data_IF_034895530939
#
_entry.id   IF_034895530939
#
_cell.length_a   1.000
_cell.length_b   1.000
_cell.length_c   1.000
_cell.angle_alpha   90.00
_cell.angle_beta   90.00
_cell.angle_gamma   90.00
#
_symmetry.space_group_name_H-M   'P 1'
#
loop_
_entity.id
_entity.type
_entity.pdbx_description
1 polymer ?
#
# COMPACT_ATOMS: atom_id res chain seq x y z
N UNK A 1 12.18 -10.35 23.51
CA UNK A 1 11.44 -11.24 22.42
C UNK A 1 12.21 -12.20 21.66
N UNK A 2 12.07 -13.09 21.10
CA UNK A 2 13.47 -13.55 20.35
C UNK A 2 12.89 -14.10 18.55
N UNK A 3 12.96 -12.88 17.93
CA UNK A 3 11.99 -13.17 16.89
C UNK A 3 13.02 -13.32 15.67
N UNK A 4 12.60 -13.86 14.64
CA UNK A 4 13.00 -14.24 13.23
C UNK A 4 12.16 -13.80 12.44
N UNK A 5 12.49 -12.33 12.12
CA UNK A 5 11.91 -11.80 10.72
C UNK A 5 12.87 -11.73 9.44
N UNK A 6 12.27 -12.25 8.40
CA UNK A 6 12.37 -12.48 6.86
C UNK A 6 12.01 -11.28 6.33
N UNK A 7 12.26 -10.49 5.86
CA UNK A 7 12.04 -9.08 4.92
C UNK A 7 12.26 -9.65 3.30
N UNK A 8 11.18 -9.72 2.57
CA UNK A 8 11.33 -10.06 1.11
C UNK A 8 11.21 -9.04 0.16
N UNK A 9 11.76 -8.47 -0.32
CA UNK A 9 11.85 -7.90 -1.21
C UNK A 9 12.74 -6.31 -0.68
N UNK A 10 14.03 -6.50 0.12
CA UNK A 10 14.91 -6.25 1.07
C UNK A 10 15.34 -4.71 0.14
N UNK A 11 15.72 -4.90 -1.14
CA UNK A 11 15.87 -3.44 -1.80
C UNK A 11 14.81 -2.67 -2.08
N UNK A 12 13.89 -2.83 -1.56
CA UNK A 12 12.72 -1.46 -1.51
C UNK A 12 13.70 -0.27 -1.28
N UNK A 13 13.40 0.90 -1.96
CA UNK A 13 13.59 2.29 -1.27
C UNK A 13 13.36 2.36 0.46
N UNK A 14 11.85 2.24 -0.29
CA UNK A 14 10.48 2.88 0.96
C UNK A 14 10.41 2.32 1.83
N UNK A 15 10.77 1.09 1.79
CA UNK A 15 10.84 0.74 2.75
C UNK A 15 11.73 -0.05 4.28
N UNK A 16 12.35 -0.71 3.80
CA UNK A 16 13.86 -1.54 4.35
C UNK A 16 13.87 -0.67 5.11
N UNK A 17 14.59 0.57 4.94
CA UNK A 17 15.15 1.26 6.04
C UNK A 17 14.34 1.96 7.10
N UNK A 18 13.08 2.01 6.61
CA UNK A 18 12.17 1.61 7.76
C UNK A 18 11.99 0.61 9.05
N UNK A 19 11.39 -0.33 8.59
CA UNK A 19 11.03 -1.35 8.96
C UNK A 19 12.67 -1.70 9.79
N UNK A 20 13.80 -1.63 9.09
CA UNK A 20 15.04 -1.89 10.11
C UNK A 20 14.97 -1.28 11.27
N UNK A 21 15.03 0.40 11.10
CA UNK A 21 15.10 1.06 12.17
C UNK A 21 13.53 0.67 13.24
N UNK A 22 12.68 0.68 12.78
CA UNK A 22 11.38 -0.06 13.95
C UNK A 22 11.98 -1.23 14.40
N UNK A 23 12.38 -2.02 13.65
CA UNK A 23 12.81 -3.42 14.68
C UNK A 23 13.95 -3.00 15.58
N UNK A 24 15.09 -2.57 15.22
CA UNK A 24 15.83 -2.34 16.11
C UNK A 24 15.81 -0.96 17.31
N UNK A 25 14.47 -0.83 17.15
CA UNK A 25 14.08 0.65 18.47
C UNK A 25 13.18 -0.44 19.39
N UNK A 26 12.19 -1.48 18.53
CA UNK A 26 11.47 -1.91 19.36
C UNK A 26 12.14 -3.01 20.08
N UNK A 27 12.82 -3.76 19.55
CA UNK A 27 13.58 -5.14 20.19
C UNK A 27 14.88 -5.57 20.51
N UNK A 28 15.75 -4.92 21.24
CA UNK A 28 17.01 -4.91 21.75
C UNK A 28 18.02 -6.28 21.10
N UNK A 29 17.28 -7.21 20.80
CA UNK A 29 17.89 -8.62 19.89
C UNK A 29 17.28 -9.31 19.09
N UNK A 30 17.15 -9.70 18.12
CA UNK A 30 16.59 -10.19 17.05
C UNK A 30 17.50 -11.45 16.11
N UNK A 31 17.07 -11.63 15.13
CA UNK A 31 17.70 -12.25 13.76
C UNK A 31 17.01 -11.46 12.75
N UNK A 32 17.61 -10.95 11.52
CA UNK A 32 16.79 -10.51 10.35
C UNK A 32 17.52 -10.86 8.95
N UNK A 33 16.61 -11.54 8.40
CA UNK A 33 16.61 -12.05 6.58
C UNK A 33 16.44 -11.02 6.09
N UNK A 34 17.02 -10.65 5.28
CA UNK A 34 16.99 -10.10 3.71
C UNK A 34 17.11 -10.92 2.75
N UNK A 35 16.16 -10.43 1.72
CA UNK A 35 16.11 -11.62 0.55
C UNK A 35 15.51 -10.79 -0.31
N UNK A 36 16.52 -10.19 -1.69
CA UNK A 36 16.19 -9.92 -2.57
C UNK A 36 16.56 -10.92 -4.00
N UNK A 37 15.51 -10.77 -5.13
CA UNK A 37 15.77 -11.23 -6.49
C UNK A 37 17.38 -10.45 -6.88
N UNK A 38 17.00 -9.38 -6.83
CA UNK A 38 18.39 -8.38 -7.29
C UNK A 38 19.71 -8.52 -6.43
N UNK A 39 20.80 -8.79 -6.47
CA UNK A 39 22.37 -9.66 -6.05
C UNK A 39 22.87 -7.68 -5.47
N UNK A 40 22.63 -6.39 -6.10
CA UNK A 40 22.92 -5.34 -6.04
C UNK A 40 21.85 -4.50 -5.13
N UNK A 41 20.89 -4.58 -5.33
CA UNK A 41 20.00 -4.16 -4.35
C UNK A 41 20.18 -4.66 -2.99
N UNK A 42 20.09 -5.93 -3.11
CA UNK A 42 20.34 -7.20 -1.63
C UNK A 42 21.62 -6.47 -0.75
N UNK A 43 22.61 -6.34 -1.80
CA UNK A 43 24.05 -5.76 -0.91
C UNK A 43 23.73 -4.45 -0.49
N UNK A 44 22.96 -3.39 -0.84
CA UNK A 44 22.58 -1.86 -0.56
C UNK A 44 22.19 -2.15 0.70
N UNK A 45 21.20 -3.05 0.58
CA UNK A 45 20.20 -3.11 2.08
C UNK A 45 21.09 -3.86 3.29
N UNK A 46 21.50 -4.92 2.77
CA UNK A 46 22.97 -5.32 3.93
C UNK A 46 23.47 -4.82 4.60
N UNK A 47 24.28 -4.22 3.33
CA UNK A 47 25.16 -3.18 3.99
C UNK A 47 25.09 -1.57 5.24
N UNK A 48 23.76 -1.60 4.62
CA UNK A 48 22.36 -0.49 5.72
C UNK A 48 22.38 -1.24 6.89
N UNK A 49 21.74 -2.27 6.65
CA UNK A 49 21.65 -2.92 7.71
C UNK A 49 22.30 -3.47 9.05
N UNK A 50 23.77 -3.64 8.33
CA UNK A 50 24.45 -3.67 8.93
C UNK A 50 25.21 -2.90 9.71
N UNK A 51 25.51 -1.56 9.08
CA UNK A 51 25.85 -0.68 9.73
C UNK A 51 24.59 -0.13 10.83
N UNK A 52 23.51 -0.22 10.41
CA UNK A 52 22.18 0.43 11.54
C UNK A 52 22.33 -0.37 12.94
N UNK A 53 22.55 -1.71 12.59
CA UNK A 53 22.64 -2.36 13.87
C UNK A 53 24.12 -2.52 14.74
N UNK A 54 25.08 -1.79 13.93
CA UNK A 54 26.76 -1.73 14.86
C UNK A 54 26.18 -0.30 15.46
N UNK A 55 25.78 0.62 14.71
CA UNK A 55 25.65 1.78 15.20
C UNK A 55 24.50 2.27 16.48
N UNK A 56 23.45 0.86 16.50
CA UNK A 56 22.96 1.05 18.16
C UNK A 56 23.54 -0.05 18.85
N UNK A 57 24.62 -0.58 18.63
CA UNK A 57 25.04 -1.91 19.88
C UNK A 57 23.76 -3.13 19.61
N UNK A 58 22.82 -2.92 18.56
CA UNK A 58 22.03 -3.74 18.61
C UNK A 58 22.17 -5.75 19.02
N UNK A 59 22.18 -6.27 19.51
CA UNK A 59 22.04 -7.40 19.50
C UNK A 59 21.62 -8.87 18.63
N UNK A 60 21.35 -8.19 17.35
CA UNK A 60 20.88 -8.77 15.93
C UNK A 60 21.82 -9.91 15.24
N UNK A 61 21.44 -10.27 14.81
CA UNK A 61 21.96 -11.29 13.80
C UNK A 61 21.36 -11.06 12.13
N UNK A 62 22.03 -10.59 10.80
CA UNK A 62 21.47 -10.62 10.13
C UNK A 62 22.36 -11.28 9.50
N UNK A 63 21.46 -11.61 7.90
CA UNK A 63 21.45 -13.01 7.03
C UNK A 63 20.91 -12.59 5.31
N UNK A 64 21.47 -12.68 4.51
CA UNK A 64 21.02 -12.21 3.81
C UNK A 64 21.15 -13.01 2.65
N UNK A 65 20.27 -13.69 1.43
CA UNK A 65 20.07 -14.49 0.51
C UNK A 65 19.26 -13.78 -0.51
N UNK A 66 19.71 -14.42 -1.79
CA UNK A 66 18.79 -14.07 -3.29
C UNK A 66 17.43 -14.92 -3.17
N UNK A 67 18.04 -16.38 -2.76
CA UNK A 67 16.88 -17.17 -2.33
C UNK A 67 16.27 -17.19 -1.28
N UNK A 68 14.75 -17.61 -0.95
CA UNK A 68 14.39 -17.16 0.23
C UNK A 68 14.01 -18.42 0.65
N UNK A 69 13.68 -19.62 0.23
CA UNK A 69 13.94 -20.87 0.71
C UNK A 69 15.01 -21.35 1.69
N UNK A 70 16.63 -20.45 1.25
CA UNK A 70 17.09 -20.81 2.38
C UNK A 70 16.94 -20.11 3.53
N UNK A 71 16.27 -19.11 3.96
CA UNK A 71 16.20 -18.47 4.73
C UNK A 71 14.72 -18.31 5.74
N UNK A 72 14.00 -18.90 5.14
CA UNK A 72 12.19 -19.13 5.69
C UNK A 72 12.46 -19.90 7.07
N UNK A 73 13.06 -21.08 6.60
CA UNK A 73 13.33 -22.07 8.01
C UNK A 73 13.18 -21.50 9.47
N UNK A 74 12.03 -21.13 10.40
CA UNK A 74 12.20 -21.08 11.44
C UNK A 74 11.96 -19.18 11.49
N UNK A 75 11.23 -18.58 10.22
CA UNK A 75 11.08 -17.47 10.74
C UNK A 75 9.86 -17.44 11.61
N UNK A 76 9.37 -16.22 12.29
CA UNK A 76 8.50 -15.74 13.17
C UNK A 76 7.53 -14.55 12.58
N UNK A 77 8.07 -14.65 11.54
CA UNK A 77 7.24 -13.54 10.82
C UNK A 77 7.96 -13.37 9.32
N UNK A 78 7.36 -13.36 8.33
CA UNK A 78 7.55 -12.69 6.93
C UNK A 78 7.02 -11.26 6.43
N UNK A 79 7.70 -10.18 6.02
CA UNK A 79 7.12 -9.15 5.80
C UNK A 79 7.88 -9.09 4.24
N UNK A 80 6.43 -8.69 3.29
CA UNK A 80 6.91 -8.61 1.93
C UNK A 80 6.49 -7.27 1.32
N UNK A 81 7.87 -6.63 0.98
CA UNK A 81 7.61 -5.20 0.16
C UNK A 81 7.74 -5.33 -1.46
N UNK A 82 7.93 -6.40 -2.00
CA UNK A 82 8.20 -7.04 -3.14
C UNK A 82 7.25 -5.75 -4.12
N UNK A 83 8.32 -5.55 -5.35
CA UNK A 83 7.43 -4.62 -6.40
C UNK A 83 8.23 -5.58 -7.97
N UNK A 84 7.82 -6.41 -8.39
CA UNK A 84 8.14 -7.08 -9.37
C UNK A 84 8.27 -5.86 -10.40
N UNK A 85 9.79 -5.95 -11.29
CA UNK A 85 10.00 -5.29 -12.32
C UNK A 85 10.53 -3.22 -11.77
N UNK A 86 9.85 -3.79 -10.29
CA UNK A 86 10.51 -2.28 -9.81
C UNK A 86 10.21 -0.89 -10.66
N UNK A 87 10.80 0.08 -10.17
CA UNK A 87 10.40 1.52 -10.82
C UNK A 87 9.92 1.05 -12.51
N UNK A 88 10.80 0.43 -12.99
CA UNK A 88 10.90 0.68 -14.48
C UNK A 88 9.64 0.28 -15.14
N UNK A 89 9.05 -1.19 -14.30
CA UNK A 89 7.93 -1.47 -15.16
C UNK A 89 6.80 -1.08 -14.26
N UNK A 90 6.96 -0.47 -13.34
CA UNK A 90 5.91 0.80 -12.78
C UNK A 90 5.94 2.29 -13.79
N UNK A 91 7.36 2.71 -14.37
CA UNK A 91 7.16 4.04 -15.94
C UNK A 91 5.45 3.37 -16.93
N UNK A 92 5.55 1.93 -16.79
CA UNK A 92 4.76 1.19 -18.25
C UNK A 92 3.68 1.23 -17.63
N UNK A 93 3.30 0.93 -16.49
CA UNK A 93 1.93 0.91 -15.56
C UNK A 93 1.05 2.05 -15.82
N UNK A 94 1.90 3.33 -15.72
CA UNK A 94 1.10 4.33 -16.09
C UNK A 94 1.55 5.37 -17.37
N UNK A 95 3.04 4.97 -17.86
CA UNK A 95 2.56 5.29 -19.60
C UNK A 95 2.44 4.77 -20.83
N UNK A 96 1.87 3.81 -20.42
CA UNK A 96 1.26 2.61 -21.37
C UNK A 96 -0.55 3.67 -21.58
N UNK A 97 -1.16 3.46 -20.20
CA UNK A 97 -2.65 4.35 -20.42
C UNK A 97 -2.22 5.94 -20.46
N UNK A 98 -1.56 6.65 -20.68
CA UNK A 98 -1.38 7.55 -20.97
C UNK A 98 -1.73 7.85 -22.17
N UNK A 99 -1.14 6.99 -23.17
CA UNK A 99 -0.96 6.66 -24.76
C UNK A 99 -3.10 6.87 -25.33
N UNK A 100 -3.49 6.72 -24.44
CA UNK A 100 -5.21 6.51 -24.68
C UNK A 100 -5.70 7.73 -23.31
N UNK A 101 -5.09 8.69 -23.37
CA UNK A 101 -5.91 10.07 -22.68
C UNK A 101 -6.19 9.91 -21.39
N UNK A 102 -5.71 8.45 -20.43
CA UNK A 102 -5.51 8.37 -18.98
C UNK A 102 -4.48 8.98 -18.13
N UNK A 103 -4.90 9.35 -17.28
CA UNK A 103 -4.00 9.87 -16.32
C UNK A 103 -4.15 9.48 -15.00
N UNK A 104 -2.95 8.43 -14.69
CA UNK A 104 -2.91 8.09 -13.46
C UNK A 104 -1.77 8.73 -12.50
N UNK A 105 -2.06 9.68 -11.43
CA UNK A 105 -1.00 10.08 -10.92
C UNK A 105 0.09 9.33 -9.70
N UNK A 106 -0.63 7.65 -9.65
CA UNK A 106 -0.10 6.38 -9.20
C UNK A 106 0.37 5.09 -9.74
N UNK A 107 -0.98 4.99 -10.37
CA UNK A 107 -1.40 3.90 -11.30
C UNK A 107 -0.79 2.45 -10.35
N UNK A 108 -0.92 2.28 -8.93
CA UNK A 108 -0.44 1.39 -8.51
C UNK A 108 -0.87 0.04 -7.99
N UNK A 109 -2.58 0.66 -7.54
CA UNK A 109 -3.43 -0.03 -7.01
C UNK A 109 -5.00 -0.11 -7.74
N UNK A 110 -5.39 0.73 -8.33
CA UNK A 110 -6.63 0.09 -9.51
C UNK A 110 -6.06 1.15 -10.39
N UNK A 111 -7.21 1.05 -11.48
CA UNK A 111 -7.22 1.52 -12.90
C UNK A 111 -6.49 0.41 -13.87
N UNK A 112 -5.98 1.22 -15.23
CA UNK A 112 -5.24 0.32 -15.99
C UNK A 112 -3.82 0.02 -15.33
N UNK A 113 -3.13 0.82 -14.72
CA UNK A 113 -1.97 0.42 -14.26
C UNK A 113 -2.14 -0.25 -13.06
N UNK A 114 -2.75 0.14 -12.19
CA UNK A 114 -3.58 -1.54 -11.15
C UNK A 114 -4.00 -2.60 -11.65
N UNK A 115 -4.48 -2.31 -12.54
CA UNK A 115 -4.67 -3.69 -13.43
C UNK A 115 -3.03 -4.55 -13.82
N UNK A 116 -2.96 -3.58 -14.73
CA UNK A 116 -1.58 -3.71 -14.93
C UNK A 116 -0.35 -4.74 -14.37
N UNK A 117 -0.76 -4.04 -12.63
CA UNK A 117 0.98 -4.42 -11.88
C UNK A 117 0.05 -5.79 -11.46
N UNK A 118 -1.11 -5.79 -10.88
CA UNK A 118 -1.59 -6.95 -10.37
C UNK A 118 -1.12 -8.48 -11.22
N UNK A 119 -1.00 -8.46 -12.67
CA UNK A 119 -1.03 -9.91 -13.14
C UNK A 119 0.38 -10.00 -12.81
N UNK A 120 1.61 -8.88 -12.77
CA UNK A 120 2.97 -9.91 -12.64
C UNK A 120 2.86 -9.37 -10.85
N UNK A 121 2.45 -9.02 -10.08
CA UNK A 121 2.68 -8.93 -8.67
C UNK A 121 1.88 -10.55 -8.11
N UNK A 122 0.97 -10.58 -8.79
CA UNK A 122 0.03 -12.10 -8.14
C UNK A 122 0.70 -13.18 -8.34
N UNK A 123 1.03 -13.47 -9.35
CA UNK A 123 2.01 -15.05 -9.11
C UNK A 123 3.13 -15.11 -8.60
N UNK A 124 3.97 -14.12 -8.67
CA UNK A 124 5.20 -13.90 -7.76
C UNK A 124 4.71 -13.85 -6.34
N UNK A 125 3.55 -12.91 -5.57
CA UNK A 125 2.74 -13.69 -4.42
C UNK A 125 2.49 -14.57 -3.84
N UNK A 126 2.13 -15.46 -4.72
CA UNK A 126 1.68 -16.35 -4.46
C UNK A 126 3.00 -17.89 -4.63
N UNK A 127 3.63 -17.91 -5.47
CA UNK A 127 4.71 -18.16 -5.27
C UNK A 127 5.85 -18.13 -3.85
N UNK A 128 5.39 -16.62 -3.33
CA UNK A 128 6.25 -16.69 -1.84
C UNK A 128 5.52 -17.31 -1.02
N UNK A 129 4.42 -16.76 -0.73
CA UNK A 129 2.98 -17.48 -0.08
C UNK A 129 3.14 -19.29 0.22
N UNK A 130 3.30 -20.09 -1.28
CA UNK A 130 3.53 -21.23 -0.43
C UNK A 130 4.75 -22.02 -0.46
N UNK A 131 6.03 -20.93 -0.47
CA UNK A 131 7.09 -20.92 0.52
C UNK A 131 6.74 -20.69 1.69
N UNK A 132 6.70 -19.77 2.12
CA UNK A 132 6.01 -19.76 3.47
C UNK A 132 4.84 -20.60 4.00
N UNK A 133 4.21 -21.34 3.30
CA UNK A 133 3.64 -22.43 4.02
C UNK A 133 4.19 -24.01 4.27
N UNK A 134 5.18 -23.78 3.03
CA UNK A 134 6.24 -24.96 3.40
C UNK A 134 7.01 -24.96 4.17
N UNK A 135 7.70 -23.99 4.47
CA UNK A 135 8.65 -24.06 5.34
C UNK A 135 8.80 -22.90 6.20
N UNK A 136 7.70 -22.46 6.72
CA UNK A 136 7.51 -21.19 7.85
C UNK A 136 5.93 -21.64 8.02
N UNK A 137 5.19 -22.28 8.45
CA UNK A 137 3.57 -22.42 8.47
C UNK A 137 3.28 -21.35 9.47
N UNK A 138 3.57 -21.27 10.50
CA UNK A 138 3.45 -20.80 11.87
C UNK A 138 3.92 -19.26 11.97
N UNK A 139 4.72 -18.74 10.47
CA UNK A 139 5.24 -17.35 10.89
C UNK A 139 4.26 -16.43 10.48
N UNK A 140 3.94 -15.41 11.32
CA UNK A 140 3.00 -14.23 10.65
C UNK A 140 3.86 -13.85 9.17
N UNK A 141 2.48 -13.54 8.49
CA UNK A 141 2.63 -12.94 7.32
C UNK A 141 2.44 -12.14 6.44
N UNK A 142 3.14 -10.71 6.26
CA UNK A 142 2.16 -9.51 6.04
C UNK A 142 2.84 -9.21 4.77
N UNK A 143 1.82 -8.37 3.87
CA UNK A 143 2.25 -7.82 3.02
C UNK A 143 2.22 -6.31 2.46
N UNK A 144 3.35 -5.86 2.48
CA UNK A 144 3.06 -3.97 1.57
C UNK A 144 2.70 -3.81 0.35
N UNK A 145 3.09 -5.02 -0.05
CA UNK A 145 3.00 -4.66 -1.90
C UNK A 145 1.48 -4.17 -2.75
N UNK A 146 1.53 -3.54 -3.25
CA UNK A 146 0.21 -2.97 -4.40
C UNK A 146 0.55 -3.98 -5.58
N UNK A 147 -0.93 -3.89 -6.24
CA UNK A 147 -2.08 -3.75 -5.26
C UNK A 147 -2.54 -4.28 -4.05
N UNK A 148 -2.44 -4.08 -3.23
CA UNK A 148 -2.74 -4.56 -1.64
C UNK A 148 -4.33 -5.68 -1.63
N UNK A 149 -5.35 -5.54 -2.32
CA UNK A 149 -6.21 -5.87 -2.21
C UNK A 149 -6.38 -6.88 -2.92
N UNK A 150 -6.11 -6.66 -4.53
CA UNK A 150 -5.62 -8.12 -5.44
C UNK A 150 -5.03 -9.15 -4.94
N UNK A 151 -3.83 -8.58 -4.47
CA UNK A 151 -2.49 -9.45 -4.23
C UNK A 151 -3.08 -10.54 -2.93
N UNK A 152 -3.95 -10.02 -1.64
CA UNK A 152 -3.92 -10.32 -0.41
C UNK A 152 -5.43 -11.44 -1.04
N UNK A 153 -6.18 -10.74 -2.21
CA UNK A 153 -7.23 -11.79 -2.49
C UNK A 153 -6.53 -12.79 -3.23
N UNK A 154 -5.56 -13.03 -4.00
CA UNK A 154 -5.01 -13.86 -4.62
C UNK A 154 -4.51 -15.08 -3.93
N UNK A 155 -3.53 -14.42 -3.01
CA UNK A 155 -2.69 -15.06 -1.93
C UNK A 155 -3.66 -16.00 -1.40
N UNK A 156 -4.78 -15.68 -0.71
CA UNK A 156 -5.94 -16.22 0.07
C UNK A 156 -6.92 -17.29 -0.59
N UNK A 157 -6.99 -17.16 -1.88
CA UNK A 157 -7.85 -17.59 -3.05
C UNK A 157 -7.28 -18.72 -3.34
N UNK A 158 -5.45 -18.47 -3.53
CA UNK A 158 -4.88 -19.87 -4.03
C UNK A 158 -4.36 -20.75 -3.57
N UNK A 159 -3.88 -20.21 -2.16
CA UNK A 159 -2.99 -20.92 -1.35
C UNK A 159 -3.60 -21.36 -0.01
N UNK A 160 -4.31 -20.44 0.49
CA UNK A 160 -4.99 -19.78 2.10
C UNK A 160 -4.30 -19.72 2.63
N UNK A 161 -3.32 -18.89 2.56
CA UNK A 161 -2.09 -18.54 3.32
C UNK A 161 -2.68 -17.14 4.55
N UNK A 162 -2.88 -17.01 5.68
CA UNK A 162 -3.61 -15.98 6.71
C UNK A 162 -2.56 -14.62 6.47
N UNK A 163 -2.67 -14.43 5.03
CA UNK A 163 -1.89 -13.10 4.74
C UNK A 163 -2.36 -12.10 5.16
N UNK A 164 -1.89 -10.88 5.75
CA UNK A 164 -2.39 -9.65 6.55
C UNK A 164 -1.60 -8.40 5.51
N UNK A 165 -2.38 -8.16 4.98
CA UNK A 165 -1.93 -6.67 4.26
C UNK A 165 -2.14 -5.64 5.03
N UNK A 166 -0.88 -4.45 4.64
CA UNK A 166 -0.97 -3.23 5.94
C UNK A 166 -0.32 -1.74 5.50
N UNK A 167 -0.85 -0.58 5.20
CA UNK A 167 -1.10 0.41 4.67
C UNK A 167 -0.56 1.60 5.57
N UNK A 168 0.40 2.04 5.25
CA UNK A 168 0.25 3.44 6.24
C UNK A 168 -0.81 4.52 5.97
N UNK A 169 -0.90 4.57 5.08
CA UNK A 169 -2.58 5.40 4.35
C UNK A 169 -3.59 5.96 5.54
N UNK A 170 -4.00 5.10 6.49
CA UNK A 170 -5.26 5.53 7.07
C UNK A 170 -4.40 6.37 8.42
N UNK A 171 -2.48 6.04 8.63
CA UNK A 171 -2.22 6.59 9.64
C UNK A 171 -2.31 8.13 9.19
N UNK A 172 -1.58 8.07 7.97
CA UNK A 172 -1.20 9.55 7.24
C UNK A 172 -2.06 10.35 7.42
N UNK A 173 -3.22 9.72 6.78
CA UNK A 173 -4.40 10.72 6.64
C UNK A 173 -4.90 10.77 7.88
N UNK A 174 -4.94 10.42 8.74
CA UNK A 174 -5.19 10.65 10.29
C UNK A 174 -4.19 11.66 11.29
N UNK A 175 -3.19 11.61 10.86
CA UNK A 175 -2.00 12.89 11.32
C UNK A 175 -2.23 13.83 10.21
N UNK A 176 -2.59 14.16 9.16
CA UNK A 176 -3.08 14.98 7.87
C UNK A 176 -4.30 15.69 8.42
N UNK A 177 -5.52 15.15 8.91
CA UNK A 177 -6.74 15.23 9.71
C UNK A 177 -6.57 16.20 10.69
N UNK A 178 -5.41 15.54 12.10
CA UNK A 178 -5.30 16.26 13.18
C UNK A 178 -4.62 17.32 12.67
N UNK A 179 -3.41 17.81 12.04
CA UNK A 179 -3.24 18.83 11.52
C UNK A 179 -3.87 19.97 10.94
N UNK A 180 -4.95 19.31 10.71
CA UNK A 180 -5.91 20.62 9.84
C UNK A 180 -6.86 21.19 10.85
N UNK A 181 -6.58 20.12 12.39
CA UNK A 181 -7.51 20.73 13.28
C UNK A 181 -6.33 21.43 14.39
N UNK A 182 -5.51 21.45 14.21
CA UNK A 182 -4.06 22.25 15.06
C UNK A 182 -3.95 21.48 16.12
N UNK A 183 -3.43 20.15 15.75
CA UNK A 183 -4.28 19.29 17.62
C UNK A 183 -2.62 18.06 16.80
N UNK A 184 -2.05 17.68 17.97
CA UNK A 184 -1.22 16.17 18.02
C UNK A 184 -2.03 15.33 17.57
N UNK A 185 -1.76 14.33 16.85
CA UNK A 185 -2.07 12.98 16.06
C UNK A 185 -2.53 11.69 17.36
N UNK A 186 -1.41 11.98 18.51
CA UNK A 186 -1.60 11.26 19.63
C UNK A 186 -2.99 11.33 20.64
N UNK A 187 -4.21 12.65 20.35
CA UNK A 187 -5.02 12.78 20.95
C UNK A 187 -6.01 12.14 20.28
N UNK A 188 -5.61 11.47 18.81
CA UNK A 188 -7.24 11.55 18.26
C UNK A 188 -7.34 10.00 18.38
N UNK A 189 -8.50 10.01 18.04
CA UNK A 189 -9.25 8.53 17.52
C UNK A 189 -10.09 8.68 16.30
N UNK A 190 -10.36 7.47 15.89
CA UNK A 190 -10.89 7.51 14.56
C UNK A 190 -11.37 5.96 14.23
N UNK A 191 -12.38 6.13 13.93
CA UNK A 191 -12.92 4.53 12.70
C UNK A 191 -12.58 4.48 10.88
N UNK A 192 -12.23 3.71 10.24
CA UNK A 192 -11.93 3.82 8.78
C UNK A 192 -12.31 2.58 8.45
N UNK A 193 -13.00 2.53 7.45
CA UNK A 193 -13.42 1.26 6.65
C UNK A 193 -13.24 1.64 5.56
N UNK A 194 -13.10 0.27 4.35
CA UNK A 194 -13.02 0.49 3.49
C UNK A 194 -12.33 -0.11 2.10
N UNK A 195 -11.62 0.10 0.97
CA UNK A 195 -10.66 -0.77 0.71
C UNK A 195 -9.63 -0.07 0.43
N UNK A 196 -8.58 -0.62 0.15
CA UNK A 196 -7.28 -0.19 0.26
C UNK A 196 -6.89 1.08 -0.78
N UNK A 197 -6.83 2.48 -0.49
CA UNK A 197 -6.09 3.51 -0.95
C UNK A 197 -7.91 4.39 -1.21
N UNK A 198 -8.91 3.38 -1.07
CA UNK A 198 -10.13 4.39 -0.69
C UNK A 198 -11.07 3.74 0.61
N UNK A 199 -10.01 4.38 1.86
CA UNK A 199 -11.20 3.82 2.94
C UNK A 199 -11.44 5.29 3.61
N UNK A 200 -12.78 4.89 4.00
CA UNK A 200 -13.36 6.23 4.65
C UNK A 200 -13.40 6.46 5.98
N UNK A 201 -12.93 7.42 6.39
CA UNK A 201 -13.47 7.72 7.85
C UNK A 201 -14.64 8.46 8.24
N UNK A 202 -15.53 7.21 8.96
CA UNK A 202 -16.35 7.70 8.90
C UNK A 202 -16.76 8.05 10.57
N UNK A 203 -15.52 8.09 11.44
CA UNK A 203 -15.73 9.23 13.13
C UNK A 203 -14.16 9.51 13.32
N UNK A 204 -14.02 10.99 13.55
CA UNK A 204 -12.71 11.41 14.04
C UNK A 204 -13.00 11.87 15.03
N UNK A 205 -12.04 11.28 16.01
CA UNK A 205 -12.17 12.21 17.47
C UNK A 205 -11.02 13.19 18.27
N UNK A 206 -11.25 13.81 18.86
CA UNK A 206 -10.01 14.21 19.73
C UNK A 206 -10.23 14.49 21.12
N UNK A 207 -9.71 13.97 22.23
CA UNK A 207 -10.10 13.96 23.02
C UNK A 207 -11.58 12.99 23.93
N UNK A 208 -11.95 12.28 22.57
CA UNK A 208 -13.00 11.62 23.30
C UNK A 208 -13.88 12.40 22.40
N UNK A 209 -14.40 13.62 22.27
CA UNK A 209 -15.15 14.83 21.38
C UNK A 209 -14.94 14.55 19.94
N UNK A 210 -16.24 14.38 19.54
CA UNK A 210 -16.37 14.11 18.08
C UNK A 210 -15.82 15.69 16.58
N UNK A 211 -14.87 15.44 16.42
CA UNK A 211 -14.06 16.31 15.67
C UNK A 211 -15.28 16.56 13.91
N UNK A 212 -15.87 15.58 13.59
CA UNK A 212 -16.66 16.02 12.47
C UNK A 212 -17.04 16.88 12.00
N UNK A 213 -17.75 17.95 13.20
CA UNK A 213 -18.36 19.06 12.62
C UNK A 213 -17.41 19.49 12.24
N UNK A 214 -16.28 19.96 13.25
CA UNK A 214 -15.11 20.93 12.84
C UNK A 214 -14.37 20.84 11.87
N UNK A 215 -14.18 19.45 11.22
CA UNK A 215 -13.68 19.24 9.91
C UNK A 215 -14.88 19.71 8.51
N UNK A 216 -15.91 19.73 8.87
CA UNK A 216 -16.75 20.14 7.94
C UNK A 216 -16.29 21.75 7.50
N UNK A 217 -16.71 22.36 8.84
CA UNK A 217 -16.21 23.84 8.45
C UNK A 217 -15.12 24.23 7.36
N UNK A 218 -13.39 23.06 8.19
CA UNK A 218 -12.26 23.17 7.40
C UNK A 218 -12.61 22.55 5.70
N UNK A 219 -13.46 21.77 5.37
CA UNK A 219 -13.73 21.39 4.01
C UNK A 219 -14.10 22.46 3.54
N UNK A 220 -14.73 23.22 3.67
CA UNK A 220 -15.51 24.43 3.08
C UNK A 220 -14.42 25.67 2.91
N UNK A 221 -13.94 25.84 3.90
CA UNK A 221 -12.81 26.78 3.38
C UNK A 221 -11.55 25.99 2.80
N UNK A 222 -10.99 24.60 2.66
CA UNK A 222 -10.34 24.23 1.74
C UNK A 222 -10.86 24.18 0.40
N UNK A 223 -12.14 23.59 0.06
CA UNK A 223 -12.42 23.53 -1.16
C UNK A 223 -12.40 24.93 -1.43
N UNK A 224 -13.08 25.87 -0.70
CA UNK A 224 -13.19 26.99 -1.49
C UNK A 224 -11.12 28.23 -1.86
N UNK A 225 -10.57 28.06 -1.36
CA UNK A 225 -9.28 27.80 -1.73
C UNK A 225 -8.47 27.36 -2.33
N UNK A 226 -8.87 26.32 -3.06
CA UNK A 226 -8.42 25.67 -3.62
C UNK A 226 -9.49 26.15 -5.38
N UNK A 227 -10.18 26.50 -5.53
CA UNK A 227 -10.83 27.10 -6.27
C UNK A 227 -10.20 28.41 -7.07
N UNK A 228 -9.54 29.41 -6.67
CA UNK A 228 -8.96 30.08 -7.27
C UNK A 228 -7.00 30.21 -6.88
N UNK A 229 -6.53 29.53 -6.57
CA UNK A 229 -5.12 28.86 -6.61
C UNK A 229 -4.57 27.15 -6.83
N UNK A 230 -4.15 27.05 -7.70
CA UNK A 230 -3.78 25.65 -8.61
C UNK A 230 -2.64 25.54 -7.86
N UNK A 231 -1.93 26.35 -7.64
CA UNK A 231 -0.62 26.31 -7.14
C UNK A 231 -0.20 25.31 -5.43
N UNK A 232 -1.71 25.25 -4.71
CA UNK A 232 -2.14 25.12 -3.90
C UNK A 232 -2.89 23.43 -4.04
N UNK A 233 -3.75 23.39 -4.96
CA UNK A 233 -4.75 22.32 -4.83
C UNK A 233 -3.98 21.08 -4.59
N UNK A 234 -2.76 20.69 -5.34
CA UNK A 234 -2.11 19.54 -4.55
C UNK A 234 -2.31 19.01 -3.18
N UNK A 235 -1.62 20.37 -2.13
CA UNK A 235 -1.51 20.28 -1.03
C UNK A 235 -2.88 20.24 -0.63
N UNK A 236 -4.24 21.16 -0.67
CA UNK A 236 -5.34 20.97 -0.50
C UNK A 236 -5.83 19.83 -0.14
N UNK A 237 -5.91 19.30 -1.37
CA UNK A 237 -6.50 17.90 -1.77
C UNK A 237 -8.13 18.16 -1.92
N UNK A 238 -8.49 19.09 -2.46
CA UNK A 238 -10.14 19.75 -2.92
C UNK A 238 -11.02 18.52 -2.87
N UNK A 239 -10.62 17.45 -3.64
CA UNK A 239 -11.45 16.43 -4.22
C UNK A 239 -11.44 15.42 -2.53
N UNK A 240 -10.90 15.18 -1.91
CA UNK A 240 -11.10 14.45 -0.89
C UNK A 240 -11.99 15.16 0.30
N UNK A 241 -12.36 16.38 0.57
CA UNK A 241 -12.92 17.78 1.31
C UNK A 241 -14.35 17.77 0.58
N UNK A 242 -14.52 17.58 -0.99
CA UNK A 242 -15.60 17.68 -1.39
C UNK A 242 -16.35 16.29 -1.32
N UNK A 243 -15.67 14.96 -1.69
CA UNK A 243 -16.32 13.96 -0.92
C UNK A 243 -16.48 14.08 0.47
N UNK A 244 -15.73 14.35 1.42
CA UNK A 244 -16.38 14.06 2.90
C UNK A 244 -17.51 15.25 3.12
N UNK A 245 -17.56 16.63 2.55
CA UNK A 245 -18.78 17.10 2.49
C UNK A 245 -20.21 16.59 1.87
N UNK A 246 -19.99 15.84 0.89
CA UNK A 246 -21.11 14.98 0.28
C UNK A 246 -21.55 13.54 0.55
N UNK A 247 -20.68 12.92 1.53
CA UNK A 247 -20.80 11.22 1.72
C UNK A 247 -20.78 11.77 3.43
N UNK A 248 -19.98 12.80 4.20
CA UNK A 248 -20.20 12.80 5.38
C UNK A 248 -18.92 11.81 6.19
N UNK A 249 -18.39 11.18 5.32
CA UNK A 249 -16.98 10.30 5.46
C UNK A 249 -15.61 10.79 4.94
N UNK A 250 -14.60 10.79 5.67
CA UNK A 250 -13.17 11.34 4.74
C UNK A 250 -12.64 10.51 4.20
N UNK A 251 -12.26 10.84 2.72
CA UNK A 251 -11.54 9.46 2.08
C UNK A 251 -10.27 9.54 2.44
N UNK A 252 -9.51 8.32 2.83
CA UNK A 252 -8.12 7.76 2.52
C UNK A 252 -7.67 7.68 1.28
N UNK A 253 -6.53 7.83 0.73
CA UNK A 253 -5.39 8.65 1.02
C UNK A 253 -5.16 9.88 0.27
N UNK A 254 -5.75 10.86 0.55
CA UNK A 254 -5.91 12.12 -0.16
C UNK A 254 -5.89 12.12 -1.63
N UNK A 255 -5.84 12.72 -2.41
CA UNK A 255 -6.52 12.98 -3.94
C UNK A 255 -5.69 12.32 -4.36
N UNK A 256 -4.31 12.88 -4.24
CA UNK A 256 -2.85 11.77 -5.32
C UNK A 256 -3.59 10.42 -5.63
N UNK A 257 -4.35 9.79 -5.07
CA UNK A 257 -4.58 8.06 -4.92
C UNK A 257 -6.14 7.92 -5.06
N UNK A 258 -6.95 9.13 -4.13
CA UNK A 258 -8.51 8.65 -4.48
C UNK A 258 -9.34 9.23 -5.97
N UNK A 259 -8.37 10.13 -6.08
CA UNK A 259 -8.79 10.77 -8.41
C UNK A 259 -8.99 9.20 -8.79
N UNK A 260 -8.46 8.21 -8.63
CA UNK A 260 -7.50 7.07 -9.45
C UNK A 260 -8.95 6.00 -9.19
N UNK A 261 -9.72 6.08 -7.88
CA UNK A 261 -11.35 5.50 -7.66
C UNK A 261 -12.50 6.39 -8.44
N UNK A 262 -12.39 7.55 -9.36
CA UNK A 262 -13.47 8.58 -9.61
C UNK A 262 -12.66 9.11 -10.98
N UNK A 263 -12.76 7.75 -11.90
CA UNK A 263 -12.22 8.54 -13.06
C UNK A 263 -12.93 9.26 -14.22
N UNK A 264 -14.51 9.07 -13.78
CA UNK A 264 -15.70 9.85 -14.74
C UNK A 264 -15.32 11.22 -14.57
N UNK A 265 -14.30 11.87 -13.40
CA UNK A 265 -14.28 13.19 -12.90
C UNK A 265 -13.36 13.75 -13.61
N UNK A 266 -12.62 13.07 -13.85
CA UNK A 266 -11.16 13.17 -14.21
C UNK A 266 -10.62 13.06 -15.72
N UNK A 267 -11.67 12.94 -16.17
CA UNK A 267 -11.33 12.94 -17.77
C UNK A 267 -10.01 13.69 -18.19
N UNK A 268 -9.33 13.14 -19.20
CA UNK A 268 -8.51 13.50 -19.94
C UNK A 268 -7.02 14.29 -18.92
N UNK A 269 -7.25 13.78 -17.67
CA UNK A 269 -6.16 14.11 -16.85
C UNK A 269 -6.70 15.70 -16.06
N UNK A 270 -7.76 16.50 -16.26
CA UNK A 270 -8.41 17.49 -15.71
C UNK A 270 -8.21 17.67 -14.58
N UNK A 271 -7.57 17.73 -13.38
CA UNK A 271 -7.75 18.16 -12.05
C UNK A 271 -7.29 19.44 -11.60
N UNK A 272 -8.24 20.31 -11.47
CA UNK A 272 -8.57 21.72 -11.22
C UNK A 272 -7.88 22.74 -11.44
N UNK A 273 -7.75 22.63 -13.06
CA UNK A 273 -6.56 22.98 -14.16
C UNK A 273 -5.50 22.64 -14.66
N UNK A 274 -4.71 21.94 -13.94
CA UNK A 274 -3.53 20.67 -13.88
C UNK A 274 -4.04 19.48 -14.07
N UNK A 275 -2.78 18.88 -14.96
CA UNK A 275 -3.25 17.73 -15.38
C UNK A 275 -2.43 16.65 -13.98
N UNK A 276 -3.12 15.53 -13.95
CA UNK A 276 -3.13 14.88 -12.97
C UNK A 276 -1.84 13.46 -13.68
N UNK A 277 -1.00 13.36 -12.93
CA UNK A 277 0.11 12.56 -12.61
C UNK A 277 1.19 13.54 -13.53
N UNK A 278 1.27 14.59 -14.39
CA UNK A 278 2.14 15.72 -14.46
C UNK A 278 2.23 17.17 -13.76
N UNK A 279 1.33 17.82 -14.04
CA UNK A 279 1.40 19.31 -13.26
C UNK A 279 0.95 19.06 -11.60
N UNK A 280 0.38 17.94 -11.61
CA UNK A 280 -0.32 17.68 -9.93
C UNK A 280 -0.10 16.21 -9.91
N UNK A 281 1.04 16.14 -8.71
CA UNK A 281 1.92 14.84 -8.00
C UNK A 281 2.31 13.94 -9.43
N UNK A 282 3.49 14.96 -9.97
CA UNK A 282 4.15 14.25 -11.16
C UNK A 282 4.50 12.93 -10.71
N UNK A 283 4.25 12.00 -11.81
CA UNK A 283 4.56 11.00 -11.68
C UNK A 283 6.02 10.53 -11.89
N UNK A 284 6.27 11.66 -13.31
CA UNK A 284 8.50 11.24 -13.38
C UNK A 284 9.29 11.65 -12.13
N UNK A 285 8.62 12.73 -11.53
CA UNK A 285 9.40 13.13 -9.92
C UNK A 285 8.94 12.06 -9.15
N UNK A 286 8.38 11.11 -9.26
CA UNK A 286 7.89 10.22 -8.16
C UNK A 286 9.11 9.38 -8.50
N UNK A 287 9.13 9.05 -9.92
CA UNK A 287 10.45 8.07 -10.75
C UNK A 287 11.47 8.70 -10.20
N UNK A 288 11.63 10.13 -10.52
CA UNK A 288 13.22 10.19 -10.64
C UNK A 288 13.78 10.84 -8.89
N UNK A 289 12.60 11.00 -7.74
CA UNK A 289 12.86 11.00 -6.38
C UNK A 289 13.41 9.62 -6.05
N UNK A 290 12.28 8.91 -5.92
CA UNK A 290 13.08 7.00 -5.98
C UNK A 290 14.28 6.59 -6.79
N UNK A 291 14.80 6.98 -7.76
CA UNK A 291 16.17 6.49 -8.75
C UNK A 291 17.28 7.59 -7.48
N UNK A 292 17.18 8.73 -7.11
CA UNK A 292 17.72 10.17 -6.34
C UNK A 292 18.05 9.22 -4.15
N UNK A 293 17.07 8.34 -4.37
CA UNK A 293 16.95 8.31 -3.05
C UNK A 293 17.92 6.96 -2.67
N UNK A 294 17.80 6.00 -3.96
CA UNK A 294 18.15 4.56 -4.05
C UNK A 294 19.50 4.68 -4.13
N UNK A 295 20.26 5.72 -5.28
CA UNK A 295 21.42 6.59 -4.96
C UNK A 295 22.22 6.71 -3.94
N UNK A 296 21.50 7.65 -2.90
CA UNK A 296 21.58 8.32 -1.82
C UNK A 296 21.91 7.09 -0.90
N UNK A 297 20.93 5.92 -0.86
CA UNK A 297 20.99 4.50 -0.22
C UNK A 297 22.66 3.86 -0.31
N UNK A 298 22.65 3.81 -1.88
CA UNK A 298 24.00 2.98 -2.74
C UNK A 298 25.16 3.59 -1.77
N UNK A 299 25.48 4.98 -1.89
CA UNK A 299 26.14 5.61 -1.59
C UNK A 299 26.85 5.76 -0.42
N UNK A 300 25.54 5.67 0.58
CA UNK A 300 25.77 5.74 2.16
C UNK A 300 26.05 4.39 2.73
N UNK A 301 25.41 3.20 2.24
CA UNK A 301 25.62 1.42 2.50
C UNK A 301 27.20 1.76 2.24
N UNK A 302 27.87 2.06 0.83
CA UNK A 302 29.41 1.70 0.67
C UNK A 302 30.52 2.48 1.38
N UNK A 303 29.97 3.43 1.76
CA UNK A 303 31.02 4.87 2.57
C UNK A 303 31.16 3.88 3.53
N UNK A 304 32.55 3.87 4.57
CA UNK A 304 33.38 3.83 5.40
C UNK A 304 32.36 4.47 6.44
N UNK A 305 31.95 5.94 6.66
CA UNK A 305 31.73 6.85 7.29
C UNK A 305 30.15 5.89 8.01
N UNK A 306 30.38 6.78 9.07
CA UNK A 306 28.80 6.14 9.68
C UNK A 306 27.75 7.13 9.20
N UNK A 307 26.83 6.00 9.05
CA UNK A 307 25.35 6.39 8.32
C UNK A 307 24.77 7.83 8.91
N UNK A 308 24.54 8.99 8.01
CA UNK A 308 23.66 10.07 8.32
C UNK A 308 22.56 10.33 9.60
N UNK A 309 22.25 10.39 10.32
CA UNK A 309 21.02 11.04 11.41
C UNK A 309 19.44 10.63 11.56
N UNK A 310 19.15 10.41 9.63
CA UNK A 310 18.03 10.13 8.82
C UNK A 310 17.84 8.50 9.08
N UNK A 311 18.95 7.96 8.91
CA UNK A 311 19.05 6.26 9.06
C UNK A 311 18.61 6.16 10.36
N UNK A 312 18.60 6.95 11.28
CA UNK A 312 18.57 6.70 12.89
C UNK A 312 17.20 7.45 13.58
N UNK A 313 16.56 8.12 12.97
CA UNK A 313 15.36 8.89 13.14
C UNK A 313 14.02 8.38 12.75
N UNK A 314 13.13 8.22 13.53
CA UNK A 314 11.62 7.99 12.84
C UNK A 314 11.24 8.71 11.99
N UNK A 315 10.90 9.22 10.53
CA UNK A 315 10.56 10.34 9.64
C UNK A 315 9.13 10.29 10.64
N UNK A 316 8.64 11.65 10.46
CA UNK A 316 7.28 12.49 10.81
C UNK A 316 6.11 11.70 10.31
N UNK A 317 5.66 10.47 11.17
CA UNK A 317 4.42 9.81 10.21
C UNK A 317 4.63 9.14 9.43
N UNK A 318 5.70 8.23 9.09
CA UNK A 318 5.75 6.95 8.16
C UNK A 318 6.39 5.81 9.43
N UNK A 319 5.59 5.76 10.25
CA UNK A 319 5.52 4.50 10.85
C UNK A 319 4.96 3.14 10.57
N UNK A 320 5.77 2.06 10.05
CA UNK A 320 5.32 1.01 9.87
C UNK A 320 4.68 -0.29 11.41
N UNK A 321 3.15 -0.05 10.78
CA UNK A 321 2.81 -0.76 12.29
C UNK A 321 2.90 -1.96 12.21
N UNK A 322 3.31 -2.72 11.58
CA UNK A 322 4.18 -4.04 11.67
C UNK A 322 4.72 -4.77 13.09
N UNK A 323 5.70 -3.97 13.12
CA UNK A 323 6.36 -4.08 14.70
C UNK A 323 5.73 -4.05 15.58
N UNK A 324 4.60 -2.78 15.47
CA UNK A 324 3.91 -2.58 16.71
C UNK A 324 2.94 -3.67 16.75
N UNK A 325 2.22 -4.19 15.33
CA UNK A 325 1.53 -5.64 15.41
C UNK A 325 1.81 -6.60 16.06
N UNK A 326 3.32 -7.27 15.65
CA UNK A 326 3.80 -8.15 15.94
C UNK A 326 4.04 -8.38 17.79
N UNK A 327 5.01 -6.75 18.17
CA UNK A 327 4.69 -6.60 19.39
C UNK A 327 3.45 -7.15 20.59
N UNK A 328 2.00 -6.53 19.64
CA UNK A 328 0.84 -6.59 20.46
C UNK A 328 0.40 -8.32 20.54
N UNK A 329 0.63 -8.64 19.30
CA UNK A 329 0.33 -9.98 19.64
C UNK A 329 0.49 -10.74 20.51
N UNK A 330 2.08 -10.73 20.43
CA UNK A 330 3.30 -11.66 21.48
C UNK A 330 2.59 -11.57 22.64
N UNK A 331 2.51 -10.14 22.90
CA UNK A 331 2.04 -9.45 24.71
C UNK A 331 0.50 -9.86 24.43
N UNK A 332 -0.56 -10.00 23.28
CA UNK A 332 -1.70 -10.19 23.91
C UNK A 332 -2.28 -8.97 23.95
N UNK A 333 -1.90 -7.92 23.90
CA UNK A 333 -1.83 -6.40 24.02
C UNK A 333 -3.72 -5.93 23.80
N UNK A 334 -4.18 -6.51 23.14
CA UNK A 334 -5.54 -6.15 22.42
C UNK A 334 -5.57 -4.74 21.85
N UNK A 335 -4.30 -4.22 21.40
CA UNK A 335 -4.26 -3.26 20.57
C UNK A 335 -5.05 -3.44 19.26
N UNK A 336 -5.59 -2.19 19.09
CA UNK A 336 -6.25 -1.54 17.34
C UNK A 336 -5.53 -1.22 16.38
N UNK A 337 -5.58 -1.68 15.25
CA UNK A 337 -4.48 -1.47 14.26
C UNK A 337 -5.57 -1.30 13.03
N UNK A 338 -5.17 -0.45 11.87
CA UNK A 338 -6.48 -0.79 10.45
C UNK A 338 -5.20 -2.45 9.36
N UNK A 339 -5.73 -3.18 9.15
CA UNK A 339 -5.38 -3.70 8.28
C UNK A 339 -5.92 -4.29 7.41
N UNK A 340 -5.78 -4.84 6.25
CA UNK A 340 -6.40 -5.24 4.67
C UNK A 340 -6.65 -7.15 5.30
N UNK A 341 -7.94 -7.23 5.45
CA UNK A 341 -8.25 -8.43 6.25
C UNK A 341 -9.76 -9.03 4.91
N UNK A 342 -10.16 -10.27 5.22
CA UNK A 342 -10.91 -10.72 4.56
C UNK A 342 -12.40 -10.00 4.79
N UNK A 343 -13.66 -10.51 4.46
CA UNK A 343 -14.84 -9.56 5.19
C UNK A 343 -15.59 -10.87 5.73
N UNK A 344 -15.28 -11.40 6.86
CA UNK A 344 -15.68 -12.14 7.69
C UNK A 344 -17.37 -11.79 8.12
N UNK A 345 -18.19 -10.67 7.63
CA UNK A 345 -18.80 -10.34 7.90
C UNK A 345 -19.04 -8.67 9.04
N UNK A 346 -17.88 -8.73 9.42
CA UNK A 346 -17.57 -7.36 9.67
C UNK A 346 -18.05 -5.67 9.12
N UNK A 347 -18.19 -5.63 7.63
CA UNK A 347 -18.42 -4.66 7.08
C UNK A 347 -19.47 -5.66 6.35
N UNK A 348 -21.06 -5.38 6.71
CA UNK A 348 -22.11 -5.60 6.49
C UNK A 348 -22.80 -5.44 5.03
N UNK A 349 -21.81 -4.69 4.65
CA UNK A 349 -22.73 -3.88 3.40
C UNK A 349 -22.00 -4.11 2.29
N UNK A 350 -20.74 -4.61 2.40
CA UNK A 350 -19.81 -5.24 1.39
C UNK A 350 -19.77 -6.81 1.18
N UNK A 351 -19.44 -7.34 -0.07
CA UNK A 351 -19.05 -8.61 -0.12
C UNK A 351 -18.49 -9.44 1.00
N UNK A 352 -18.62 -10.52 1.20
CA UNK A 352 -18.01 -11.53 2.49
C UNK A 352 -16.64 -12.44 1.19
N UNK A 353 -15.83 -11.99 1.92
CA UNK A 353 -14.84 -12.86 1.84
C UNK A 353 -13.66 -11.54 1.09
N UNK A 354 -14.11 -10.28 0.51
CA UNK A 354 -13.60 -9.45 -0.26
C UNK A 354 -12.08 -9.22 0.88
N UNK A 355 -11.57 -8.23 0.61
CA UNK A 355 -10.16 -7.41 1.44
C UNK A 355 -10.72 -6.27 1.69
N UNK A 356 -11.07 -6.09 2.76
CA UNK A 356 -11.12 -4.82 3.19
C UNK A 356 -10.22 -4.39 4.36
N UNK A 357 -9.76 -3.02 4.39
CA UNK A 357 -9.13 -2.28 5.17
C UNK A 357 -10.22 -1.77 6.30
N UNK A 358 -10.09 -2.17 7.44
CA UNK A 358 -10.49 -1.94 8.66
C UNK A 358 -10.08 -2.07 9.89
N UNK A 359 -10.60 -1.29 11.25
CA UNK A 359 -9.78 -2.11 12.28
C UNK A 359 -10.00 -3.24 12.84
N UNK A 360 -8.76 -3.69 13.34
CA UNK A 360 -8.94 -4.94 13.84
C UNK A 360 -7.97 -5.32 15.12
N UNK A 361 -8.26 -6.01 15.74
CA UNK A 361 -7.44 -6.19 17.52
C UNK A 361 -6.68 -7.61 17.01
N UNK A 362 -5.16 -7.27 17.44
CA UNK A 362 -4.41 -7.70 17.71
C UNK A 362 -4.69 -8.29 18.88
N UNK A 363 -4.34 -10.40 18.84
CA UNK A 363 -4.46 -11.62 19.94
C UNK A 363 -2.96 -12.40 19.57
N UNK A 364 -3.03 -13.16 20.48
CA UNK A 364 -1.72 -13.95 20.43
C UNK A 364 -1.83 -15.11 18.73
N UNK A 365 -3.02 -15.08 17.46
CA UNK A 365 -2.73 -15.66 17.16
C UNK A 365 -3.05 -15.09 15.25
N UNK A 366 -3.71 -13.92 15.15
CA UNK A 366 -3.89 -12.94 14.56
C UNK A 366 -4.49 -11.65 14.88
N UNK A 367 -4.87 -11.28 13.39
CA UNK A 367 -5.62 -9.64 13.62
C UNK A 367 -6.92 -10.39 13.32
N UNK A 368 -8.06 -9.59 14.56
CA UNK A 368 -9.77 -10.29 14.52
C UNK A 368 -10.60 -8.54 13.89
N UNK A 369 -10.92 -8.50 12.86
CA UNK A 369 -11.74 -7.70 12.78
C UNK A 369 -12.75 -7.14 13.08
N UNK A 370 -13.07 -5.98 13.38
CA UNK A 370 -13.91 -5.37 14.05
C UNK A 370 -15.17 -5.27 13.39
N UNK A 371 -16.23 -5.31 14.28
CA UNK A 371 -17.62 -5.57 12.96
C UNK A 371 -18.20 -3.69 13.27
N UNK A 372 -18.32 -3.18 12.20
CA UNK A 372 -18.29 -1.89 11.63
C UNK A 372 -20.13 -1.78 11.95
N UNK A 373 -20.59 0.06 12.29
CA UNK A 373 -21.79 -0.15 11.99
C UNK A 373 -21.89 -0.04 10.64
N UNK A 374 -23.27 0.15 10.12
CA UNK A 374 -23.83 0.36 8.73
C UNK A 374 -23.22 1.47 8.24
N UNK A 375 -23.15 1.33 6.85
CA UNK A 375 -22.51 2.51 6.58
C UNK A 375 -23.39 3.41 5.66
N UNK A 376 -23.08 4.66 5.35
CA UNK A 376 -24.35 5.49 4.48
C UNK A 376 -24.16 4.49 3.18
N UNK A 377 -25.68 4.43 2.40
CA UNK A 377 -25.51 3.68 1.21
C UNK A 377 -24.22 4.29 0.19
N UNK A 378 -24.00 5.18 -0.16
CA UNK A 378 -23.20 6.14 -0.82
C UNK A 378 -22.01 5.48 -1.08
N UNK A 379 -21.00 5.42 0.43
CA UNK A 379 -19.76 4.36 0.70
C UNK A 379 -19.96 3.09 -0.05
N UNK A 380 -20.48 2.18 0.28
CA UNK A 380 -20.54 0.40 -0.60
C UNK A 380 -20.56 0.89 -1.78
N UNK A 381 -21.27 1.98 -2.37
CA UNK A 381 -21.75 2.05 -4.01
C UNK A 381 -20.78 2.28 -4.34
N UNK A 382 -19.25 3.24 -4.05
CA UNK A 382 -18.43 3.53 -4.50
C UNK A 382 -17.13 2.50 -4.84
N UNK A 383 -17.89 1.70 -3.92
CA UNK A 383 -16.59 0.30 -3.72
C UNK A 383 -16.89 -1.37 -4.20
N UNK A 384 -18.48 -1.15 -4.26
CA UNK A 384 -18.93 -2.57 -4.86
C UNK A 384 -17.99 -2.47 -6.69
N UNK A 385 -17.95 -1.94 -7.43
CA UNK A 385 -17.50 -2.16 -8.86
C UNK A 385 -16.08 -2.33 -8.80
N UNK A 386 -15.80 -1.87 -7.82
CA UNK A 386 -13.64 -1.89 -7.56
C UNK A 386 -13.55 -3.68 -6.93
N UNK A 387 -14.71 -3.96 -5.92
CA UNK A 387 -14.19 -5.19 -5.29
C UNK A 387 -14.95 -6.31 -6.21
N UNK A 388 -15.71 -5.76 -7.08
CA UNK A 388 -15.91 -6.96 -7.99
C UNK A 388 -14.69 -6.72 -9.61
N UNK A 389 -14.13 -5.63 -9.43
CA UNK A 389 -12.62 -5.55 -10.25
C UNK A 389 -11.61 -6.29 -9.73
N UNK A 390 -11.70 -6.41 -8.04
CA UNK A 390 -10.92 -7.47 -7.40
C UNK A 390 -10.54 -9.12 -8.14
N UNK A 391 -11.79 -9.34 -7.83
CA UNK A 391 -12.16 -10.77 -8.40
C UNK A 391 -12.14 -10.70 -9.75
N UNK A 392 -12.28 -10.14 -10.79
CA UNK A 392 -11.66 -10.17 -12.14
C UNK A 392 -10.27 -10.34 -12.55
N UNK A 393 -9.57 -9.09 -12.07
CA UNK A 393 -8.18 -9.55 -12.04
C UNK A 393 -7.65 -10.69 -11.29
N UNK A 394 -7.52 -11.00 -10.16
CA UNK A 394 -7.38 -11.80 -9.52
C UNK A 394 -7.60 -13.59 -10.53
N UNK A 395 -8.73 -13.49 -11.02
CA UNK A 395 -9.07 -14.69 -11.64
C UNK A 395 -8.24 -14.26 -13.09
N UNK A 396 -7.91 -13.09 -13.38
CA UNK A 396 -7.23 -12.97 -15.01
C UNK A 396 -5.78 -13.24 -14.96
N UNK A 397 -5.33 -13.13 -13.60
CA UNK A 397 -3.64 -13.00 -13.13
C UNK A 397 -3.07 -14.68 -13.01
N UNK A 398 -4.31 -15.37 -12.18
CA UNK A 398 -4.19 -17.02 -11.69
C UNK A 398 -4.33 -17.73 -12.77
N UNK A 399 -5.47 -17.67 -13.63
CA UNK A 399 -5.59 -18.55 -14.96
C UNK A 399 -4.80 -17.58 -16.12
N UNK A 400 -4.33 -16.72 -16.11
CA UNK A 400 -3.55 -16.19 -17.27
C UNK A 400 -4.41 -15.95 -18.75
N UNK A 401 -5.41 -15.53 -18.16
CA UNK A 401 -6.78 -15.45 -19.60
C UNK A 401 -6.72 -14.12 -19.89
N UNK A 402 -6.48 -13.21 -21.20
CA UNK A 402 -6.46 -11.81 -21.63
C UNK A 402 -7.92 -11.34 -21.64
N UNK A 403 -8.83 -12.00 -21.81
CA UNK A 403 -9.75 -11.87 -22.09
C UNK A 403 -11.14 -11.37 -20.26
N UNK A 404 -10.63 -11.99 -19.03
CA UNK A 404 -10.49 -11.42 -17.79
C UNK A 404 -9.63 -10.24 -17.90
N UNK A 405 -8.71 -9.95 -18.12
CA UNK A 405 -7.63 -8.44 -18.38
C UNK A 405 -8.29 -7.52 -18.86
N UNK A 406 -9.15 -7.74 -19.83
CA UNK A 406 -9.62 -6.38 -21.04
C UNK A 406 -11.30 -6.61 -20.19
N UNK A 407 -11.90 -7.29 -19.14
CA UNK A 407 -13.33 -7.26 -18.30
C UNK A 407 -12.40 -6.21 -17.41
N UNK A 408 -11.51 -6.85 -16.42
CA UNK A 408 -11.06 -6.16 -15.71
C UNK A 408 -10.77 -4.24 -16.06
N UNK A 409 -9.89 -4.49 -17.26
CA UNK A 409 -10.05 -2.53 -17.75
C UNK A 409 -11.11 -2.51 -18.30
N UNK A 410 -12.14 -2.83 -18.58
CA UNK A 410 -13.89 -2.36 -18.39
C UNK A 410 -14.34 -1.71 -17.45
N UNK A 411 -14.54 -2.75 -16.35
CA UNK A 411 -14.65 -2.70 -15.44
C UNK A 411 -14.26 -1.21 -14.40
N UNK A 412 -12.71 -1.18 -14.49
CA UNK A 412 -12.11 0.21 -13.67
C UNK A 412 -12.73 1.47 -14.38
N UNK A 413 -13.53 1.41 -15.46
CA UNK A 413 -14.13 2.68 -16.12
C UNK A 413 -13.09 3.61 -16.56
N UNK A 414 -12.19 3.54 -16.55
CA UNK A 414 -11.04 4.27 -17.17
C UNK A 414 -11.13 4.32 -19.03
N UNK A 415 -11.16 2.96 -19.69
CA UNK A 415 -11.09 2.93 -20.76
C UNK A 415 -12.34 3.75 -21.79
N UNK A 416 -11.86 4.20 -23.05
CA UNK A 416 -12.86 5.39 -23.17
C UNK A 416 -13.89 4.42 -24.23
N UNK A 417 -13.40 3.44 -24.47
CA UNK A 417 -13.92 2.23 -25.52
C UNK A 417 -13.39 1.06 -25.36
N UNK A 418 -14.13 -0.05 -25.80
CA UNK A 418 -14.11 -1.51 -25.86
C UNK A 418 -12.55 -1.98 -26.71
N UNK A 419 -12.44 -1.21 -27.60
CA UNK A 419 -11.06 -1.33 -28.83
C UNK A 419 -10.39 -0.96 -27.58
N UNK A 420 -10.14 0.14 -27.09
CA UNK A 420 -8.81 0.91 -26.16
C UNK A 420 -8.51 -0.05 -24.90
N UNK A 421 -9.72 -0.93 -25.01
CA UNK A 421 -9.27 -1.52 -23.49
C UNK A 421 -8.42 -2.88 -23.90
N UNK A 422 -8.94 -3.36 -25.26
CA UNK A 422 -8.48 -4.44 -25.56
C UNK A 422 -6.83 -4.30 -26.02
N UNK A 423 -6.84 -2.94 -27.15
CA UNK A 423 -5.41 -2.67 -27.73
C UNK A 423 -4.81 -2.15 -26.29
N UNK A 424 -5.10 -1.21 -24.83
CA UNK A 424 -4.17 -1.31 -23.92
C UNK A 424 -3.71 -2.46 -23.02
N UNK A 425 -4.66 -3.55 -23.03
CA UNK A 425 -3.98 -5.20 -22.71
C UNK A 425 -3.33 -5.63 -23.34
N UNK A 426 -3.14 -5.30 -24.75
CA UNK A 426 -1.94 -6.08 -25.43
C UNK A 426 -0.93 -5.78 -25.13
N UNK A 427 -1.16 -4.20 -25.44
CA UNK A 427 0.13 -3.50 -24.63
C UNK A 427 1.07 -4.32 -23.47
N UNK A 428 0.45 -3.62 -22.86
CA UNK A 428 0.45 -4.22 -21.47
C UNK A 428 1.39 -5.84 -21.37
N UNK A 429 0.61 -6.81 -22.05
CA UNK A 429 0.63 -8.19 -22.04
C UNK A 429 2.86 -8.20 -22.53
N UNK A 430 2.66 -7.45 -23.65
CA UNK A 430 3.83 -7.12 -24.14
C UNK A 430 4.62 -6.52 -23.79
N UNK A 431 4.59 -5.31 -23.35
CA UNK A 431 5.58 -4.21 -22.58
C UNK A 431 5.97 -5.62 -20.88
N UNK A 432 5.30 -6.17 -20.33
CA UNK A 432 5.80 -6.72 -19.28
C UNK A 432 5.66 -8.16 -19.15
N UNK A 433 6.20 -8.96 -20.46
CA UNK A 433 6.14 -9.91 -21.20
C UNK A 433 7.51 -10.70 -20.47
N UNK A 434 8.73 -10.34 -20.16
CA UNK A 434 9.45 -10.26 -19.18
C UNK A 434 9.20 -10.80 -17.45
N UNK A 435 8.06 -10.71 -17.19
CA UNK A 435 7.57 -10.76 -15.75
C UNK A 435 6.13 -12.06 -15.66
N UNK A 436 5.84 -12.08 -17.16
CA UNK A 436 4.44 -12.96 -17.65
C UNK A 436 5.03 -13.91 -17.94
N UNK A 437 4.09 -15.00 -17.87
CA UNK A 437 3.86 -16.31 -18.40
C UNK A 437 2.95 -16.03 -19.96
N UNK A 438 2.88 -16.92 -20.59
CA UNK A 438 1.54 -16.55 -21.71
C UNK A 438 0.20 -17.10 -21.21
N UNK A 439 -0.29 -15.92 -21.85
CA UNK A 439 -1.35 -15.88 -21.51
C UNK A 439 -2.29 -15.84 -22.63
N UNK A 440 -3.38 -16.74 -22.66
CA UNK A 440 -4.30 -16.83 -23.70
C UNK A 440 -5.39 -16.19 -24.42
#
# INVERSE_FOLDING_TARGET
MNERVVLIGAGSVSFTRGLVADLLDAWPKGELALVDIDPAALEVATNLARKMIAARGAGWKLEASEDRRTVLKGATAVICTVGVGGRRAWEQDVFVPRKYGIFQPVGDSVGPGGSSRALRMIPAMVDIAEDILDLAPDALFFNYGNPMAPVCRAIRKATGAPVIGLCHGVNHTAHYLAHALGVSAARCTYNAVGMNHLTWFTEFRVDGADAMPRLREIAAQRVSEAKGNPAAVAELSPFSWQLFLLFGAFPAVLDRHVVEFFPQFFRDGNYYGLTLGVDAFSFEETIAAGDREFAAMEKDASSPDPLPGQYHARGNGEHEQVVSIITSMREDSRSVYSANLPNMGQVADLPAGAIIESPAIATTRTLLPVVQPRLNPGIPGTLATRLLWVETIVDAALERKRDLFIQALVLDGFAASLDDAAAMADEFLRVHAPYLGDFD
#
